data_IF_451515735026
#
_entry.id   IF_451515735026
#
_cell.length_a   1.000
_cell.length_b   1.000
_cell.length_c   1.000
_cell.angle_alpha   90.00
_cell.angle_beta   90.00
_cell.angle_gamma   90.00
#
_symmetry.space_group_name_H-M   'P 1'
#
loop_
_entity.id
_entity.type
_entity.pdbx_description
1 polymer ?
#
# COMPACT_ATOMS: atom_id res chain seq x y z
N UNK A 1 -9.13 -25.72 -6.97
CA UNK A 1 -7.48 -25.90 -7.85
C UNK A 1 -6.61 -24.49 -7.32
N UNK A 2 -5.74 -24.61 -7.05
CA UNK A 2 -4.85 -23.67 -7.03
C UNK A 2 -3.12 -24.07 -7.32
N UNK A 3 -2.73 -23.31 -8.84
CA UNK A 3 -1.40 -23.14 -9.32
C UNK A 3 -0.50 -22.38 -8.63
N UNK A 4 0.54 -22.41 -8.31
CA UNK A 4 1.48 -21.50 -8.39
C UNK A 4 2.17 -20.74 -9.71
N UNK A 5 2.03 -20.10 -9.95
CA UNK A 5 2.28 -19.79 -11.62
C UNK A 5 3.50 -18.57 -11.48
N UNK A 6 3.78 -18.16 -9.86
CA UNK A 6 5.35 -17.69 -10.25
C UNK A 6 5.64 -17.51 -8.31
N UNK A 7 6.85 -17.53 -7.92
CA UNK A 7 7.70 -17.49 -6.78
C UNK A 7 8.90 -16.89 -6.62
N UNK A 8 9.13 -16.00 -6.51
CA UNK A 8 10.51 -15.06 -6.10
C UNK A 8 10.60 -14.41 -4.72
N UNK A 9 11.79 -14.53 -4.15
CA UNK A 9 12.48 -13.09 -3.65
C UNK A 9 12.46 -12.07 -4.34
N UNK A 10 11.68 -11.01 -3.76
CA UNK A 10 11.90 -9.56 -4.28
C UNK A 10 12.56 -8.56 -3.27
N UNK A 11 12.83 -9.11 -2.12
CA UNK A 11 13.86 -8.40 -1.28
C UNK A 11 14.15 -8.86 -0.25
N UNK A 12 15.37 -8.38 0.71
CA UNK A 12 15.07 -8.91 1.87
C UNK A 12 14.01 -9.47 2.57
N UNK A 13 14.62 -11.15 3.17
CA UNK A 13 13.08 -11.86 3.58
C UNK A 13 11.85 -11.21 3.55
N UNK A 14 11.79 -11.28 1.95
CA UNK A 14 10.81 -10.58 1.99
C UNK A 14 10.40 -11.13 0.36
N UNK A 15 9.48 -12.50 0.36
CA UNK A 15 9.02 -13.08 -1.45
C UNK A 15 7.43 -12.75 -1.60
N UNK A 16 7.42 -13.03 -2.83
CA UNK A 16 5.94 -12.28 -3.67
C UNK A 16 5.94 -14.06 -4.20
N UNK A 17 4.36 -14.15 -3.98
CA UNK A 17 3.55 -15.58 -4.53
C UNK A 17 2.31 -14.70 -5.61
N UNK A 18 2.43 -15.67 -6.75
CA UNK A 18 1.22 -15.03 -7.64
C UNK A 18 0.63 -16.36 -7.85
N UNK A 19 -0.61 -16.57 -7.06
CA UNK A 19 -1.54 -17.98 -8.16
C UNK A 19 -2.39 -17.78 -8.93
N UNK A 20 -2.64 -19.28 -9.46
CA UNK A 20 -3.79 -19.08 -10.33
C UNK A 20 -4.83 -20.26 -9.69
N UNK A 21 -5.69 -19.48 -9.26
CA UNK A 21 -6.91 -19.99 -8.29
C UNK A 21 -8.37 -20.50 -9.82
N UNK A 22 -8.62 -21.64 -9.36
CA UNK A 22 -9.76 -22.36 -10.49
C UNK A 22 -11.19 -22.77 -10.00
N UNK A 23 -11.94 -21.79 -9.66
CA UNK A 23 -12.99 -22.13 -9.09
C UNK A 23 -14.46 -22.98 -10.17
N UNK A 24 -15.22 -23.41 -9.84
CA UNK A 24 -16.36 -23.86 -10.71
C UNK A 24 -16.79 -23.14 -11.86
N UNK A 25 -17.17 -23.80 -13.05
CA UNK A 25 -17.30 -23.22 -13.93
C UNK A 25 -16.45 -22.49 -14.99
N UNK A 26 -15.18 -22.98 -14.53
CA UNK A 26 -13.83 -22.21 -15.56
C UNK A 26 -13.98 -20.82 -15.08
N UNK A 27 -14.09 -20.05 -13.65
CA UNK A 27 -13.87 -18.57 -13.25
C UNK A 27 -12.45 -19.29 -12.97
N UNK A 28 -11.64 -17.88 -13.25
CA UNK A 28 -9.95 -17.95 -12.82
C UNK A 28 -9.84 -16.40 -12.14
N UNK A 29 -9.19 -16.69 -11.07
CA UNK A 29 -8.63 -15.39 -10.29
C UNK A 29 -7.45 -15.94 -10.08
N UNK A 30 -6.50 -14.45 -10.27
CA UNK A 30 -5.36 -14.46 -9.88
C UNK A 30 -5.22 -14.04 -8.73
N UNK A 31 -4.38 -14.36 -7.40
CA UNK A 31 -4.05 -13.91 -6.49
C UNK A 31 -3.04 -13.80 -6.05
N UNK A 32 -2.58 -12.69 -5.56
CA UNK A 32 -1.08 -12.38 -4.98
C UNK A 32 -0.93 -11.66 -3.46
N UNK A 33 0.17 -12.40 -3.19
CA UNK A 33 0.40 -12.15 -1.76
C UNK A 33 1.99 -12.40 -1.94
N UNK A 34 2.31 -11.52 -0.54
CA UNK A 34 3.56 -11.10 -0.42
C UNK A 34 4.45 -11.42 1.37
N UNK A 35 5.22 -12.97 1.46
CA UNK A 35 5.37 -12.48 2.96
C UNK A 35 6.87 -11.79 3.25
N UNK A 36 6.90 -11.13 4.46
CA UNK A 36 7.99 -10.10 4.96
C UNK A 36 8.04 -10.37 6.28
N UNK A 37 9.57 -10.82 6.62
CA UNK A 37 10.12 -10.68 7.96
C UNK A 37 10.54 -9.78 8.21
N UNK A 38 9.92 -8.81 8.98
CA UNK A 38 9.86 -7.78 9.87
C UNK A 38 10.71 -7.73 10.74
N UNK A 39 11.43 -8.75 11.18
CA UNK A 39 12.46 -8.42 12.58
C UNK A 39 13.98 -8.64 11.46
N UNK A 40 14.18 -8.58 10.49
CA UNK A 40 15.05 -8.17 9.53
C UNK A 40 15.48 -6.80 9.64
N UNK A 41 16.69 -6.32 10.11
CA UNK A 41 16.80 -4.98 10.55
C UNK A 41 17.00 -4.23 8.97
N UNK A 42 17.11 -5.14 8.15
CA UNK A 42 17.08 -4.18 6.66
C UNK A 42 15.80 -4.15 6.07
N UNK A 43 14.51 -4.61 6.59
CA UNK A 43 13.45 -4.21 6.01
C UNK A 43 12.58 -3.71 7.09
N UNK A 44 11.74 -2.72 6.42
CA UNK A 44 10.70 -1.91 7.02
C UNK A 44 9.71 -1.28 5.84
N UNK A 45 8.68 -1.45 6.96
CA UNK A 45 7.07 -1.50 6.21
C UNK A 45 6.88 0.39 6.46
N UNK A 46 6.14 0.76 5.25
CA UNK A 46 6.07 2.46 5.82
C UNK A 46 4.60 2.62 4.88
N UNK A 47 3.81 3.89 5.23
CA UNK A 47 2.93 4.60 4.30
C UNK A 47 3.27 5.24 3.59
N UNK A 48 2.66 5.87 2.19
CA UNK A 48 3.34 6.42 1.85
C UNK A 48 2.11 7.20 0.67
N UNK A 49 2.27 8.41 1.01
CA UNK A 49 1.65 9.38 0.49
C UNK A 49 2.15 9.52 -1.11
N UNK A 50 0.91 9.82 -2.39
CA UNK A 50 1.12 10.31 -3.83
C UNK A 50 1.82 11.16 -3.75
N UNK A 51 2.75 12.10 -4.11
CA UNK A 51 3.33 13.41 -3.91
C UNK A 51 3.74 13.64 -3.00
N UNK A 52 4.43 12.67 -1.78
CA UNK A 52 3.76 13.26 -0.58
C UNK A 52 2.51 14.50 0.05
N UNK A 53 1.41 14.48 -0.78
CA UNK A 53 0.53 15.27 -0.30
C UNK A 53 -0.58 14.32 -0.03
N UNK A 54 -1.69 15.23 0.25
CA UNK A 54 -2.89 15.00 0.86
C UNK A 54 -3.88 14.80 -0.30
N UNK A 55 -3.84 15.49 -1.61
CA UNK A 55 -4.25 14.92 -2.66
C UNK A 55 -3.18 15.44 -3.77
N UNK A 56 -2.81 13.47 -3.92
CA UNK A 56 -1.38 13.44 -5.01
C UNK A 56 -1.82 12.52 -5.55
N UNK A 57 -2.93 12.28 -6.93
CA UNK A 57 -2.73 10.82 -7.84
C UNK A 57 -1.28 10.53 -8.04
N UNK A 58 -0.99 8.98 -8.08
CA UNK A 58 0.80 8.37 -8.51
C UNK A 58 0.23 6.50 -8.24
N UNK A 59 0.76 6.07 -8.91
CA UNK A 59 0.94 4.87 -9.06
C UNK A 59 2.20 4.34 -8.47
N UNK A 60 1.84 3.11 -7.44
CA UNK A 60 2.89 2.28 -6.62
C UNK A 60 4.31 2.17 -7.03
N UNK A 61 4.35 2.08 -8.71
CA UNK A 61 5.76 2.19 -9.12
C UNK A 61 6.14 3.15 -9.29
N UNK A 62 5.61 4.62 -9.12
CA UNK A 62 6.03 5.96 -8.90
C UNK A 62 6.36 6.29 -8.06
N UNK A 63 5.71 6.16 -7.10
CA UNK A 63 6.23 5.65 -5.46
C UNK A 63 7.56 5.70 -5.38
N UNK A 64 7.42 4.23 -5.60
CA UNK A 64 8.66 3.29 -5.18
C UNK A 64 10.14 3.78 -6.07
N UNK A 65 9.94 4.28 -7.50
CA UNK A 65 10.68 4.88 -7.79
C UNK A 65 11.37 6.34 -7.33
N UNK A 66 10.32 7.33 -6.80
CA UNK A 66 10.64 8.56 -6.20
C UNK A 66 10.95 8.66 -5.13
N UNK A 67 10.89 7.32 -4.00
CA UNK A 67 11.27 7.25 -2.71
C UNK A 67 12.46 6.29 -2.26
N UNK A 68 12.31 5.93 -3.65
CA UNK A 68 13.56 4.90 -3.56
C UNK A 68 15.43 5.60 -3.57
N UNK A 69 16.37 5.45 -3.02
CA UNK A 69 17.56 5.76 -3.07
C UNK A 69 18.56 5.19 -2.55
N UNK A 70 19.72 5.38 -2.74
CA UNK A 70 21.02 4.53 -1.96
C UNK A 70 21.15 4.39 -0.65
N UNK A 71 20.96 2.74 -0.24
CA UNK A 71 20.80 2.47 1.50
C UNK A 71 19.45 2.45 1.71
N UNK A 72 18.25 2.89 0.58
CA UNK A 72 16.96 2.85 1.24
C UNK A 72 15.57 2.30 -0.05
N UNK A 73 15.79 1.24 -0.22
CA UNK A 73 14.51 0.76 -2.01
C UNK A 73 14.12 0.75 -1.54
N UNK A 74 12.64 0.61 -2.46
CA UNK A 74 11.17 0.57 -2.05
C UNK A 74 10.85 -0.62 -3.05
N UNK A 75 10.78 -1.49 -2.89
CA UNK A 75 11.07 -2.91 -3.74
C UNK A 75 9.33 -3.33 -3.39
N UNK A 76 8.73 -3.34 -3.03
CA UNK A 76 7.32 -3.88 -2.66
C UNK A 76 6.02 -2.86 -2.39
N UNK A 77 4.86 -2.81 -2.85
CA UNK A 77 4.19 -1.85 -2.75
C UNK A 77 2.75 -1.93 -3.24
N UNK A 78 1.47 -1.70 -2.04
CA UNK A 78 -0.06 -2.12 -2.11
C UNK A 78 -1.10 -0.67 -1.98
N UNK A 79 -1.89 -1.11 -2.28
CA UNK A 79 -2.81 0.24 -1.92
C UNK A 79 -3.39 -0.27 -0.40
N UNK A 80 -3.02 0.75 0.23
CA UNK A 80 -3.38 0.86 1.61
C UNK A 80 -4.59 1.02 2.06
N UNK A 81 -5.50 1.73 1.15
CA UNK A 81 -6.81 2.65 1.52
C UNK A 81 -7.41 2.54 -0.06
N UNK A 82 -8.66 2.93 -0.31
CA UNK A 82 -9.37 3.91 -1.34
C UNK A 82 -9.23 5.20 -0.81
N UNK A 83 -8.86 5.38 -2.00
CA UNK A 83 -9.26 7.16 -2.57
C UNK A 83 -10.04 7.74 -2.96
N UNK A 84 -10.15 9.10 -3.55
CA UNK A 84 -10.96 9.84 -3.87
C UNK A 84 -10.43 10.19 -5.47
N UNK A 85 -10.90 9.64 -6.27
CA UNK A 85 -11.17 9.53 -7.93
C UNK A 85 -10.95 10.57 -8.95
N UNK A 86 -11.93 11.47 -7.90
CA UNK A 86 -12.27 12.71 -8.56
C UNK A 86 -13.13 13.65 -7.76
N UNK A 87 -13.17 14.98 -7.90
CA UNK A 87 -14.13 16.11 -6.97
C UNK A 87 -12.98 17.14 -6.38
N UNK A 88 -13.42 18.34 -6.49
CA UNK A 88 -12.94 19.34 -5.82
C UNK A 88 -13.11 19.62 -4.00
N UNK A 89 -12.50 20.36 -3.84
CA UNK A 89 -12.62 21.39 -2.35
C UNK A 89 -13.48 22.36 -2.98
N UNK A 90 -14.34 22.98 -1.40
CA UNK A 90 -15.22 24.31 -1.93
C UNK A 90 -14.45 25.80 -2.14
N UNK A 91 -12.90 25.19 -2.21
CA UNK A 91 -12.00 26.06 -3.37
C UNK A 91 -11.72 26.12 -4.39
N UNK A 92 -12.38 24.84 -5.67
CA UNK A 92 -11.84 24.61 -6.58
C UNK A 92 -10.59 23.76 -6.90
N UNK A 93 -10.09 23.28 -5.56
CA UNK A 93 -8.80 22.38 -5.83
C UNK A 93 -8.82 21.02 -5.93
N UNK A 94 -8.12 19.89 -6.21
CA UNK A 94 -8.05 19.05 -6.58
C UNK A 94 -8.33 17.61 -5.41
N UNK A 95 -9.38 16.97 -5.38
CA UNK A 95 -9.05 15.78 -3.87
C UNK A 95 -8.64 14.68 -4.44
N UNK A 96 -8.37 14.51 -5.60
CA UNK A 96 -8.06 13.10 -6.36
C UNK A 96 -6.48 12.87 -5.95
N UNK A 97 -6.50 11.31 -5.43
CA UNK A 97 -6.11 10.58 -4.70
C UNK A 97 -5.47 10.97 -3.03
N UNK A 98 -6.61 11.52 -2.74
CA UNK A 98 -6.65 11.97 -1.13
C UNK A 98 -7.23 10.53 -0.68
N UNK A 99 -6.76 10.05 0.99
CA UNK A 99 -7.62 9.05 1.58
C UNK A 99 -9.25 9.26 1.87
N UNK A 100 -9.57 8.18 2.12
CA UNK A 100 -10.87 7.97 2.76
C UNK A 100 -11.24 7.91 3.87
N UNK A 101 -10.36 6.47 4.31
CA UNK A 101 -9.87 6.42 5.73
C UNK A 101 -8.99 7.32 6.23
N UNK A 102 -8.67 6.74 7.83
CA UNK A 102 -7.40 7.79 8.46
C UNK A 102 -6.54 7.12 7.75
N UNK A 103 -5.61 8.62 7.56
CA UNK A 103 -4.00 8.11 7.09
C UNK A 103 -2.83 8.72 7.87
N UNK A 104 -1.88 7.90 8.58
CA UNK A 104 -0.91 8.62 9.34
C UNK A 104 0.51 8.33 8.10
N UNK A 105 1.56 8.76 7.83
CA UNK A 105 2.33 8.55 7.05
C UNK A 105 3.54 9.61 7.92
N UNK A 106 4.74 8.94 8.19
CA UNK A 106 6.11 9.58 8.90
C UNK A 106 5.46 10.55 9.95
N UNK A 107 4.63 10.05 10.85
CA UNK A 107 4.31 10.94 11.83
C UNK A 107 3.16 12.08 11.01
N UNK A 108 3.26 12.43 10.31
CA UNK A 108 2.02 13.57 9.77
C UNK A 108 0.70 12.64 9.44
N UNK A 109 -0.56 13.39 9.93
CA UNK A 109 -1.83 12.88 9.83
C UNK A 109 -2.57 13.67 8.84
N UNK A 110 -2.75 12.66 7.28
CA UNK A 110 -2.73 13.21 5.99
C UNK A 110 -4.81 13.58 6.52
N UNK A 111 -5.04 12.35 7.02
CA UNK A 111 -6.86 12.04 7.23
C UNK A 111 -7.16 11.25 8.56
N UNK A 112 -7.82 12.18 9.42
CA UNK A 112 -8.37 11.62 10.90
C UNK A 112 -9.53 10.53 10.81
N UNK A 113 -9.98 10.27 11.31
CA UNK A 113 -11.12 9.59 11.92
C UNK A 113 -12.22 10.42 11.07
N UNK A 114 -13.13 9.68 10.31
CA UNK A 114 -14.67 10.04 9.84
C UNK A 114 -15.22 9.38 11.03
N UNK A 115 -16.31 10.11 11.43
CA UNK A 115 -17.35 9.56 12.15
C UNK A 115 -18.46 8.42 11.42
N UNK A 116 -18.13 8.17 9.84
CA UNK A 116 -19.37 7.79 9.41
C UNK A 116 -18.53 6.84 8.95
N UNK A 117 -18.90 5.60 9.66
CA UNK A 117 -17.96 3.80 8.95
C UNK A 117 -17.42 3.04 10.19
N UNK A 118 -17.12 1.81 10.21
CA UNK A 118 -16.30 1.08 10.64
C UNK A 118 -15.08 1.33 9.85
N UNK A 119 -13.93 1.49 10.03
CA UNK A 119 -12.52 1.43 9.15
C UNK A 119 -11.95 0.19 10.45
N UNK A 120 -10.98 -0.42 9.72
CA UNK A 120 -10.36 -1.49 9.96
C UNK A 120 -8.46 -0.54 9.54
N UNK A 121 -8.16 -0.27 10.73
CA UNK A 121 -6.58 0.30 10.42
C UNK A 121 -5.34 -0.55 11.14
N UNK A 122 -4.67 -0.24 9.72
CA UNK A 122 -3.03 -1.47 10.51
C UNK A 122 -2.22 -0.05 10.75
N UNK A 123 -1.85 0.08 11.85
CA UNK A 123 -0.68 0.63 12.34
C UNK A 123 0.80 -0.02 12.62
N UNK A 124 1.75 0.60 12.81
CA UNK A 124 2.99 0.50 13.22
C UNK A 124 3.65 1.48 14.05
N UNK A 125 3.87 1.09 15.39
CA UNK A 125 4.33 2.14 16.77
C UNK A 125 6.11 2.87 15.74
N UNK A 126 6.23 3.21 16.46
CA UNK A 126 7.88 4.21 16.51
C UNK A 126 9.01 3.06 16.50
N UNK A 127 8.59 1.56 16.98
CA UNK A 127 9.31 0.23 16.68
C UNK A 127 9.18 -0.25 15.54
N UNK A 128 8.31 0.07 14.83
CA UNK A 128 8.11 -0.51 13.64
C UNK A 128 7.37 -2.05 13.86
N UNK A 129 6.75 -2.40 15.10
CA UNK A 129 5.69 -3.26 15.52
C UNK A 129 4.11 -2.95 15.05
N UNK A 130 3.20 -4.03 14.68
CA UNK A 130 1.80 -3.92 14.19
C UNK A 130 1.20 -3.55 16.13
#
# INVERSE_FOLDING_TARGET
MADTIFHAMVGPSTSCTQLLMRGDAGRKMYVRYSITDLTNPYVTFSAVMGQDKYAGGETISGMSRRKSRPGAQYFLGVNGDFFRTSGLTGRGESVVGSPIGPCIADGTIYHGVNHVGNWIDFTLDQNKKP
#
